data_IF_794109204183
#
_entry.id   IF_794109204183
#
_cell.length_a   1.000
_cell.length_b   1.000
_cell.length_c   1.000
_cell.angle_alpha   90.00
_cell.angle_beta   90.00
_cell.angle_gamma   90.00
#
_symmetry.space_group_name_H-M   'P 1'
#
loop_
_entity.id
_entity.type
_entity.pdbx_description
1 polymer ?
#
# COMPACT_ATOMS: atom_id res chain seq x y z
N UNK A 1 -22.47 17.27 -31.26
CA UNK A 1 -22.96 17.42 -30.50
C UNK A 1 -22.35 16.35 -28.95
N UNK A 2 -21.88 17.34 -27.91
CA UNK A 2 -22.03 16.52 -26.40
C UNK A 2 -22.76 15.42 -25.89
N UNK A 3 -22.46 14.40 -25.78
CA UNK A 3 -23.36 13.16 -24.91
C UNK A 3 -22.34 13.38 -23.49
N UNK A 4 -23.17 14.93 -22.93
CA UNK A 4 -23.25 14.81 -21.42
C UNK A 4 -23.58 13.96 -21.20
N UNK A 5 -23.83 13.22 -19.87
CA UNK A 5 -25.01 12.87 -18.77
C UNK A 5 -25.82 13.96 -18.18
N UNK A 6 -27.18 14.14 -18.63
CA UNK A 6 -28.45 14.97 -18.14
C UNK A 6 -27.93 16.38 -17.57
N UNK A 7 -26.80 15.66 -16.66
CA UNK A 7 -26.42 16.65 -15.25
C UNK A 7 -25.27 17.35 -15.85
N UNK A 8 -24.48 16.57 -16.02
CA UNK A 8 -22.81 17.25 -16.40
C UNK A 8 -22.21 16.72 -15.13
N UNK A 9 -22.06 16.35 -14.28
CA UNK A 9 -21.93 15.19 -13.27
C UNK A 9 -20.69 14.85 -14.00
N UNK A 10 -19.20 14.11 -13.17
CA UNK A 10 -18.63 14.05 -13.89
C UNK A 10 -18.48 12.18 -13.33
N UNK A 11 -18.48 11.46 -14.38
CA UNK A 11 -17.80 9.90 -14.56
C UNK A 11 -16.90 9.50 -13.20
N UNK A 12 -16.64 10.95 -12.39
CA UNK A 12 -15.32 10.55 -11.66
C UNK A 12 -15.33 10.73 -9.93
N UNK A 13 -14.79 10.08 -9.47
CA UNK A 13 -14.94 10.64 -8.01
C UNK A 13 -14.17 11.23 -7.32
N UNK A 14 -14.68 12.46 -7.21
CA UNK A 14 -13.20 13.66 -6.47
C UNK A 14 -13.40 13.42 -4.67
N UNK A 15 -12.32 13.92 -4.28
CA UNK A 15 -12.58 13.83 -2.63
C UNK A 15 -13.43 14.72 -1.87
N UNK A 16 -14.45 15.48 -2.57
CA UNK A 16 -15.50 15.43 -2.12
C UNK A 16 -16.85 14.17 -2.66
N UNK A 17 -16.93 13.64 -3.03
CA UNK A 17 -17.17 12.77 -3.92
C UNK A 17 -17.40 11.10 -3.16
N UNK A 18 -15.97 11.01 -2.91
CA UNK A 18 -15.90 9.81 -1.98
C UNK A 18 -16.03 10.19 -0.63
N UNK A 19 -16.20 11.52 0.19
CA UNK A 19 -16.36 11.62 1.44
C UNK A 19 -18.18 12.24 1.22
N UNK A 20 -19.00 12.42 0.59
CA UNK A 20 -19.63 12.31 0.33
C UNK A 20 -21.03 11.56 0.27
N UNK A 21 -20.56 10.37 0.40
CA UNK A 21 -21.65 8.71 -0.58
C UNK A 21 -22.04 8.22 1.14
N UNK A 22 -23.10 7.80 1.06
CA UNK A 22 -23.60 6.87 2.05
C UNK A 22 -22.96 6.46 3.04
N UNK A 23 -22.45 6.45 4.46
CA UNK A 23 -22.48 5.36 5.03
C UNK A 23 -22.36 3.94 5.19
N UNK A 24 -22.76 3.38 4.15
CA UNK A 24 -22.89 1.78 3.67
C UNK A 24 -21.92 1.91 2.52
N UNK A 25 -20.93 3.01 1.78
CA UNK A 25 -20.40 2.42 0.43
C UNK A 25 -19.54 1.78 0.79
N UNK A 26 -18.73 0.92 0.80
CA UNK A 26 -17.14 0.55 0.89
C UNK A 26 -16.49 0.59 -0.68
N UNK A 27 -15.48 1.60 -0.61
CA UNK A 27 -14.87 1.59 -1.98
C UNK A 27 -14.04 0.89 -1.92
N UNK A 28 -13.27 0.09 -2.97
CA UNK A 28 -12.41 -0.92 -3.11
C UNK A 28 -11.35 -0.88 -4.03
N UNK A 29 -10.62 -0.10 -4.28
CA UNK A 29 -9.85 0.00 -5.41
C UNK A 29 -8.63 -1.13 -5.51
N UNK A 30 -8.42 -1.82 -6.79
CA UNK A 30 -7.85 -2.61 -7.48
C UNK A 30 -6.73 -2.42 -7.57
N UNK A 31 -5.72 -3.09 -7.74
CA UNK A 31 -4.46 -2.96 -8.91
C UNK A 31 -3.88 -4.62 -8.79
N UNK A 32 -3.71 -4.30 -10.47
CA UNK A 32 -3.24 -5.84 -10.90
C UNK A 32 -2.71 -5.85 -12.17
N UNK A 33 -1.67 -6.64 -12.72
CA UNK A 33 -1.35 -6.98 -13.39
C UNK A 33 -2.11 -6.71 -14.53
N UNK A 34 -1.60 -6.19 -15.82
CA UNK A 34 -2.19 -6.10 -17.33
C UNK A 34 -1.13 -7.27 -17.32
N UNK A 35 -1.59 -8.51 -17.95
CA UNK A 35 -1.02 -9.88 -18.30
C UNK A 35 -0.54 -9.86 -20.11
N UNK A 36 -1.06 -9.07 -20.42
CA UNK A 36 -0.93 -8.85 -22.16
C UNK A 36 -0.75 -7.46 -22.74
N UNK A 37 -0.29 -7.03 -23.64
CA UNK A 37 -0.50 -5.42 -24.15
C UNK A 37 -2.33 -5.42 -24.82
N UNK A 38 -2.92 -6.44 -25.15
CA UNK A 38 -4.16 -6.45 -25.64
C UNK A 38 -5.29 -6.59 -24.47
N UNK A 39 -5.30 -6.95 -23.63
CA UNK A 39 -6.04 -7.50 -22.50
C UNK A 39 -5.49 -7.89 -20.69
N UNK A 40 -6.25 -7.04 -19.66
CA UNK A 40 -5.23 -6.93 -18.92
C UNK A 40 -5.61 -8.40 -18.57
N UNK A 41 -6.63 -9.40 -17.94
CA UNK A 41 -6.57 -10.97 -17.67
C UNK A 41 -7.00 -11.69 -18.64
N UNK A 42 -6.23 -11.94 -19.84
CA UNK A 42 -6.47 -13.02 -20.53
C UNK A 42 -7.04 -14.53 -20.10
N UNK A 43 -6.83 -14.60 -19.03
CA UNK A 43 -7.17 -16.34 -18.20
C UNK A 43 -7.86 -16.17 -17.31
N UNK A 44 -8.77 -14.98 -16.74
CA UNK A 44 -9.45 -14.93 -15.66
C UNK A 44 -9.31 -15.45 -14.56
N UNK A 45 -7.59 -15.11 -14.27
CA UNK A 45 -7.30 -15.86 -13.21
C UNK A 45 -6.99 -14.55 -11.90
N UNK A 46 -7.16 -12.86 -12.53
CA UNK A 46 -7.04 -11.53 -11.62
C UNK A 46 -8.43 -11.36 -11.28
N UNK A 47 -9.51 -11.95 -12.01
CA UNK A 47 -11.35 -11.77 -11.36
C UNK A 47 -11.63 -12.55 -10.80
N UNK A 48 -10.59 -13.87 -10.94
CA UNK A 48 -11.42 -15.57 -10.19
C UNK A 48 -10.54 -14.66 -8.53
N UNK A 49 -9.52 -14.02 -8.47
CA UNK A 49 -8.79 -13.93 -7.38
C UNK A 49 -9.59 -12.02 -6.90
N UNK A 50 -10.39 -11.70 -7.53
CA UNK A 50 -10.91 -10.62 -7.12
C UNK A 50 -12.00 -11.23 -6.54
N UNK A 51 -12.79 -12.10 -7.09
CA UNK A 51 -14.08 -12.28 -6.20
C UNK A 51 -13.91 -13.03 -5.51
N UNK A 52 -12.69 -13.87 -5.45
CA UNK A 52 -12.36 -14.82 -4.29
C UNK A 52 -12.36 -13.86 -2.81
N UNK A 53 -11.55 -12.97 -3.33
CA UNK A 53 -10.40 -11.76 -1.73
C UNK A 53 -12.39 -10.67 -1.71
N UNK A 54 -12.99 -10.12 -2.60
CA UNK A 54 -14.09 -9.67 -2.17
C UNK A 54 -15.52 -9.71 -1.66
N UNK A 55 -15.60 -11.48 -2.22
CA UNK A 55 -16.87 -12.24 -1.98
C UNK A 55 -18.09 -11.21 -2.23
N UNK A 56 -18.58 -10.55 -3.30
CA UNK A 56 -19.49 -9.70 -3.57
C UNK A 56 -19.94 -10.24 -5.04
N UNK A 57 -21.27 -9.79 -5.32
CA UNK A 57 -21.70 -10.23 -6.29
C UNK A 57 -21.29 -8.64 -7.58
N UNK A 58 -20.46 -8.51 -8.66
CA UNK A 58 -20.28 -7.45 -9.18
C UNK A 58 -21.76 -7.48 -10.09
N UNK A 59 -22.07 -6.07 -10.35
CA UNK A 59 -22.92 -5.74 -11.15
C UNK A 59 -22.55 -4.59 -11.88
N UNK A 60 -22.46 -5.45 -13.51
CA UNK A 60 -21.48 -4.26 -14.45
C UNK A 60 -22.83 -3.43 -14.84
N UNK A 61 -22.54 -1.92 -14.94
CA UNK A 61 -22.97 -1.03 -15.43
C UNK A 61 -22.10 -0.47 -16.67
N UNK A 62 -23.50 -0.35 -17.62
CA UNK A 62 -22.61 0.31 -19.52
C UNK A 62 -22.95 1.54 -19.57
N UNK A 63 -21.66 2.79 -19.03
CA UNK A 63 -22.23 3.97 -19.76
C UNK A 63 -20.73 4.74 -20.25
N UNK A 64 -20.86 4.93 -21.70
CA UNK A 64 -19.67 5.87 -22.09
C UNK A 64 -18.41 6.48 -21.93
N UNK A 65 -17.60 5.02 -22.19
CA UNK A 65 -16.32 4.92 -21.35
C UNK A 65 -15.21 5.63 -21.70
N UNK A 66 -15.16 6.31 -23.27
CA UNK A 66 -13.66 6.50 -23.61
C UNK A 66 -13.40 7.98 -22.68
N UNK A 67 -14.10 8.78 -22.40
CA UNK A 67 -14.10 10.04 -22.03
C UNK A 67 -13.83 10.32 -20.50
N UNK A 68 -14.85 9.25 -20.07
CA UNK A 68 -15.02 8.99 -18.25
C UNK A 68 -13.35 8.35 -18.23
N UNK A 69 -13.05 6.90 -18.85
CA UNK A 69 -11.62 6.56 -18.78
C UNK A 69 -10.58 7.59 -18.90
N UNK A 70 -10.85 8.14 -19.68
CA UNK A 70 -9.41 9.62 -19.80
C UNK A 70 -9.50 10.08 -18.49
N UNK A 71 -10.48 10.27 -17.89
CA UNK A 71 -10.40 11.49 -16.94
C UNK A 71 -10.06 10.76 -15.47
N UNK A 72 -10.65 9.36 -15.82
CA UNK A 72 -10.57 8.26 -14.67
C UNK A 72 -9.28 7.82 -14.11
N UNK A 73 -8.14 7.89 -15.58
CA UNK A 73 -6.93 7.53 -15.36
C UNK A 73 -6.00 9.10 -14.86
N UNK A 74 -6.31 10.21 -15.34
CA UNK A 74 -5.97 11.22 -14.72
C UNK A 74 -5.97 11.54 -13.31
N UNK A 75 -6.44 10.88 -12.55
CA UNK A 75 -7.52 10.67 -11.50
C UNK A 75 -6.92 9.91 -10.30
N UNK A 76 -6.64 8.15 -10.95
CA UNK A 76 -6.39 7.26 -10.45
C UNK A 76 -5.62 7.29 -8.72
N UNK A 77 -4.93 8.31 -8.79
CA UNK A 77 -4.08 8.98 -7.41
C UNK A 77 -4.73 8.83 -6.57
N UNK A 78 -6.11 9.58 -6.80
CA UNK A 78 -6.53 10.38 -5.57
C UNK A 78 -7.61 9.29 -4.87
N UNK A 79 -8.27 8.10 -6.16
CA UNK A 79 -8.49 6.85 -5.46
C UNK A 79 -8.25 6.05 -4.41
N UNK A 80 -6.21 5.94 -5.30
CA UNK A 80 -5.31 5.06 -4.51
C UNK A 80 -4.48 5.43 -2.85
N UNK A 81 -4.77 7.10 -2.86
CA UNK A 81 -4.11 7.69 -2.00
C UNK A 81 -5.57 7.90 -0.94
N UNK A 82 -6.65 7.82 -1.51
CA UNK A 82 -7.79 7.91 -0.46
C UNK A 82 -8.23 7.85 0.97
N UNK A 83 -8.48 8.30 2.30
CA UNK A 83 -8.42 7.54 3.18
C UNK A 83 -9.33 6.38 3.39
N UNK A 84 -10.76 6.76 2.76
CA UNK A 84 -11.62 5.94 2.67
C UNK A 84 -11.28 4.85 1.79
N UNK A 85 -10.33 4.72 0.97
CA UNK A 85 -10.48 3.57 -0.22
C UNK A 85 -9.60 2.53 0.62
N UNK A 86 -10.28 1.12 0.59
CA UNK A 86 -9.67 0.11 0.58
C UNK A 86 -8.90 -0.06 -0.41
N UNK A 87 -7.10 -0.36 -0.24
CA UNK A 87 -6.50 -1.10 -1.98
C UNK A 87 -6.71 -2.53 -2.02
N UNK A 88 -6.73 -3.17 -3.00
CA UNK A 88 -7.01 -4.21 -2.74
C UNK A 88 -6.00 -5.22 -4.39
N UNK A 89 -4.34 -5.51 -3.75
CA UNK A 89 -3.06 -5.72 -4.26
C UNK A 89 -3.67 -7.21 -4.90
N UNK A 90 -3.70 -7.34 -6.26
CA UNK A 90 -3.21 -8.64 -6.56
C UNK A 90 -2.33 -8.86 -7.98
N UNK A 91 -0.87 -9.55 -6.45
CA UNK A 91 0.42 -9.06 -7.19
C UNK A 91 0.90 -10.20 -7.68
N UNK A 92 0.18 -11.15 -8.09
CA UNK A 92 0.46 -12.52 -8.47
C UNK A 92 0.35 -12.64 -9.76
N UNK A 93 1.07 -13.28 -10.87
CA UNK A 93 0.98 -13.30 -11.97
C UNK A 93 -0.03 -14.52 -12.22
N UNK A 94 -1.12 -14.80 -13.12
CA UNK A 94 -1.29 -16.46 -13.89
C UNK A 94 0.07 -17.36 -13.68
N UNK A 95 -0.81 -18.56 -12.90
CA UNK A 95 0.31 -19.81 -12.93
C UNK A 95 0.55 -20.64 -14.57
N UNK A 96 1.54 -20.97 -14.88
CA UNK A 96 2.06 -21.78 -16.18
C UNK A 96 0.61 -23.05 -16.36
N UNK A 97 0.16 -23.70 -15.37
CA UNK A 97 -0.84 -24.67 -15.52
C UNK A 97 -2.22 -24.12 -16.02
N UNK A 98 -2.71 -22.68 -15.31
CA UNK A 98 -3.31 -22.35 -15.96
C UNK A 98 -3.57 -21.60 -17.06
N UNK A 99 -2.61 -21.12 -17.67
CA UNK A 99 -1.91 -20.71 -18.68
C UNK A 99 -2.43 -21.38 -19.74
N UNK A 100 -1.50 -22.62 -19.36
CA UNK A 100 -1.49 -23.95 -20.68
C UNK A 100 -2.90 -24.38 -20.76
N UNK A 101 -3.43 -24.32 -19.72
CA UNK A 101 -5.44 -25.05 -19.58
C UNK A 101 -6.22 -23.60 -20.81
N UNK A 102 -5.57 -22.46 -20.43
CA UNK A 102 -6.50 -21.68 -21.01
C UNK A 102 -6.22 -21.12 -22.11
N UNK A 103 -5.06 -21.39 -22.77
CA UNK A 103 -4.14 -21.06 -24.27
C UNK A 103 -5.43 -21.09 -25.01
N UNK A 104 -6.05 -21.46 -25.48
CA UNK A 104 -7.10 -21.72 -26.63
C UNK A 104 -8.34 -21.11 -26.64
N UNK A 105 -8.42 -20.48 -24.93
CA UNK A 105 -9.66 -19.61 -24.67
C UNK A 105 -9.90 -18.73 -25.81
N UNK A 106 -11.21 -18.49 -26.39
CA UNK A 106 -11.45 -17.10 -27.10
C UNK A 106 -11.37 -16.07 -26.04
N UNK A 107 -10.90 -15.02 -26.15
CA UNK A 107 -11.11 -13.82 -25.93
C UNK A 107 -11.50 -12.65 -26.40
N UNK A 108 -12.56 -11.40 -25.91
CA UNK A 108 -12.48 -10.68 -26.73
C UNK A 108 -11.42 -9.35 -26.73
N UNK A 109 -11.23 -8.72 -27.67
CA UNK A 109 -9.99 -7.78 -27.53
C UNK A 109 -10.04 -6.62 -28.73
N UNK A 110 -10.29 -5.69 -28.42
CA UNK A 110 -10.35 -4.03 -29.30
C UNK A 110 -9.12 -4.46 -30.77
N UNK A 111 -9.55 -4.33 -31.43
CA UNK A 111 -8.81 -4.58 -32.80
C UNK A 111 -8.25 -3.37 -33.25
N UNK A 112 -7.36 -2.71 -33.55
CA UNK A 112 -7.05 -1.26 -33.59
C UNK A 112 -7.28 -1.19 -35.37
N UNK A 113 -6.72 -2.08 -36.38
CA UNK A 113 -7.09 -1.88 -37.78
C UNK A 113 -8.39 -2.05 -37.92
N UNK A 114 -9.04 -2.74 -37.63
CA UNK A 114 -10.64 -3.14 -37.90
C UNK A 114 -11.85 -2.31 -36.96
N UNK A 115 -10.99 -1.52 -36.13
CA UNK A 115 -12.05 -0.79 -34.94
C UNK A 115 -13.00 -1.34 -34.21
N UNK A 116 -13.17 -2.87 -34.43
CA UNK A 116 -14.53 -3.87 -33.65
C UNK A 116 -13.42 -4.98 -32.69
N UNK A 117 -14.09 -5.06 -32.11
CA UNK A 117 -13.89 -6.20 -30.92
C UNK A 117 -14.03 -7.42 -31.56
N UNK A 118 -12.83 -8.44 -31.67
CA UNK A 118 -12.53 -9.35 -32.05
C UNK A 118 -12.26 -10.78 -31.27
N UNK A 119 -12.93 -11.57 -31.30
CA UNK A 119 -12.67 -13.09 -30.58
C UNK A 119 -11.20 -13.65 -31.24
N UNK A 120 -10.56 -13.35 -30.18
CA UNK A 120 -9.37 -14.37 -30.71
C UNK A 120 -8.57 -15.52 -29.17
N UNK A 121 -7.81 -16.38 -30.08
CA UNK A 121 -7.14 -17.22 -28.90
C UNK A 121 -6.32 -16.50 -27.79
N UNK A 122 -5.96 -16.87 -26.46
CA UNK A 122 -5.28 -16.07 -25.55
C UNK A 122 -3.79 -16.29 -25.88
N UNK A 123 -3.50 -17.36 -26.62
CA UNK A 123 -2.49 -17.95 -27.16
C UNK A 123 -1.53 -16.90 -27.99
N UNK A 124 -2.37 -16.11 -29.30
CA UNK A 124 -2.08 -15.61 -29.64
C UNK A 124 -1.80 -13.76 -29.33
N UNK A 125 -1.98 -13.67 -28.15
CA UNK A 125 -1.78 -12.36 -27.13
C UNK A 125 -0.39 -11.88 -27.06
N UNK A 126 0.14 -10.68 -26.80
CA UNK A 126 1.82 -10.50 -26.95
C UNK A 126 1.75 -10.72 -24.94
N UNK A 127 2.22 -11.44 -24.59
CA UNK A 127 2.15 -11.87 -22.91
C UNK A 127 3.10 -10.50 -22.18
N UNK A 128 2.89 -10.18 -21.06
CA UNK A 128 3.79 -9.36 -20.26
C UNK A 128 3.82 -10.40 -19.56
N UNK A 129 4.52 -10.37 -18.73
CA UNK A 129 5.40 -11.63 -17.84
C UNK A 129 6.12 -10.55 -16.37
N UNK A 130 6.23 -9.17 -16.95
CA UNK A 130 6.87 -8.45 -15.94
C UNK A 130 6.21 -8.55 -15.06
N UNK A 131 6.96 -8.89 -13.52
CA UNK A 131 6.24 -8.86 -12.40
C UNK A 131 5.59 -7.29 -11.68
N UNK A 132 4.71 -7.84 -10.87
CA UNK A 132 4.07 -6.85 -9.99
C UNK A 132 5.05 -5.60 -10.29
N UNK A 133 5.89 -5.63 -9.06
CA UNK A 133 6.98 -4.90 -8.45
C UNK A 133 7.74 -4.18 -9.58
N UNK A 134 7.60 -4.71 -10.53
CA UNK A 134 8.45 -4.21 -11.46
C UNK A 134 7.88 -3.42 -13.03
N UNK A 135 6.85 -3.17 -11.73
CA UNK A 135 5.54 -2.23 -13.64
C UNK A 135 5.82 -0.91 -12.48
N UNK A 136 5.58 0.37 -13.79
CA UNK A 136 5.69 1.63 -12.97
C UNK A 136 4.19 1.96 -12.60
N UNK A 137 2.79 1.94 -13.26
CA UNK A 137 1.70 2.25 -12.55
C UNK A 137 1.40 1.29 -11.12
N UNK A 138 1.64 0.12 -10.82
CA UNK A 138 1.58 -1.03 -10.04
C UNK A 138 2.70 0.01 -9.23
N UNK A 139 3.71 0.09 -9.09
CA UNK A 139 4.93 0.45 -8.17
C UNK A 139 4.04 1.91 -7.86
N UNK A 140 3.75 3.06 -7.98
CA UNK A 140 2.83 3.91 -8.12
C UNK A 140 2.14 3.60 -7.60
N UNK A 141 1.17 2.60 -7.26
CA UNK A 141 -0.15 2.80 -7.01
C UNK A 141 -0.30 1.79 -5.51
N UNK A 142 0.50 1.04 -5.30
CA UNK A 142 1.21 0.83 -4.16
C UNK A 142 1.56 2.50 -3.65
N UNK A 143 2.80 2.69 -3.74
CA UNK A 143 3.26 4.19 -2.92
C UNK A 143 1.97 4.93 -2.66
N UNK A 144 0.85 5.41 -3.98
CA UNK A 144 -0.38 6.21 -3.21
C UNK A 144 -1.00 5.38 -2.02
N UNK A 145 -1.38 4.27 -1.80
CA UNK A 145 -2.02 3.26 -1.16
C UNK A 145 -1.47 3.86 0.10
N UNK A 146 -0.02 3.93 0.39
CA UNK A 146 0.41 3.65 1.49
C UNK A 146 0.74 5.19 1.87
N UNK A 147 0.13 6.05 1.29
CA UNK A 147 0.24 7.58 1.98
C UNK A 147 -0.96 7.74 2.73
N UNK A 148 -1.32 6.98 3.03
CA UNK A 148 -2.57 7.07 3.88
C UNK A 148 -2.26 7.12 5.32
N UNK A 149 -2.96 7.72 6.36
CA UNK A 149 -3.00 7.59 7.40
C UNK A 149 -3.41 6.25 8.17
N UNK A 150 -2.91 5.30 7.61
CA UNK A 150 -3.11 3.54 7.91
C UNK A 150 -2.61 3.03 9.14
N UNK A 151 -2.96 2.07 9.72
CA UNK A 151 -1.80 1.31 10.55
C UNK A 151 -0.87 0.02 10.18
N UNK A 152 -1.24 -0.27 8.92
CA UNK A 152 -0.36 -1.60 8.55
C UNK A 152 -0.64 -0.99 7.01
N UNK A 153 0.33 -0.23 6.51
CA UNK A 153 0.93 -0.06 5.17
C UNK A 153 1.84 -1.50 4.80
N UNK A 154 1.92 -1.88 3.46
CA UNK A 154 3.09 -2.59 3.33
C UNK A 154 3.96 -2.34 2.15
N UNK A 155 3.98 -0.81 1.98
CA UNK A 155 5.43 -0.50 1.89
C UNK A 155 5.55 0.68 2.74
N UNK A 156 7.00 1.50 2.25
CA UNK A 156 6.76 2.60 3.11
C UNK A 156 7.20 3.59 1.41
N UNK A 157 6.07 4.87 1.61
CA UNK A 157 6.32 6.08 0.65
C UNK A 157 7.65 6.63 0.54
N UNK A 158 8.09 6.88 -0.44
CA UNK A 158 9.50 7.12 -1.74
C UNK A 158 9.50 8.38 -1.58
N UNK A 159 10.54 9.85 -1.26
CA UNK A 159 10.57 10.73 -1.38
C UNK A 159 10.99 10.60 -3.67
N UNK A 160 10.05 11.65 -3.79
CA UNK A 160 10.48 12.30 -5.26
C UNK A 160 11.73 11.37 -5.95
N UNK A 161 12.49 11.92 -5.30
CA UNK A 161 13.64 11.87 -6.26
C UNK A 161 14.57 9.87 -5.84
N UNK A 162 14.16 9.67 -4.88
CA UNK A 162 14.20 7.89 -5.11
C UNK A 162 13.13 7.56 -5.50
N UNK A 163 12.14 7.08 -5.88
CA UNK A 163 11.05 7.15 -6.60
C UNK A 163 11.91 7.42 -7.96
N UNK A 164 12.28 8.27 -8.37
CA UNK A 164 12.36 8.30 -9.88
C UNK A 164 13.62 7.78 -10.22
N UNK A 165 14.70 7.45 -9.02
CA UNK A 165 15.94 6.75 -9.43
C UNK A 165 15.54 5.01 -9.83
N UNK A 166 14.42 4.51 -9.33
CA UNK A 166 13.64 3.27 -10.02
C UNK A 166 13.13 3.46 -11.30
N UNK A 167 13.04 4.41 -12.10
CA UNK A 167 12.96 4.51 -13.39
C UNK A 167 14.07 4.40 -14.19
N UNK A 168 15.26 5.31 -13.25
CA UNK A 168 16.98 5.37 -13.91
C UNK A 168 17.37 3.87 -14.14
N UNK A 169 17.15 2.67 -13.85
CA UNK A 169 18.60 1.76 -13.33
C UNK A 169 18.76 1.57 -14.89
N UNK A 170 20.40 2.23 -14.82
CA UNK A 170 21.09 1.22 -15.75
C UNK A 170 21.60 -0.19 -15.84
N UNK A 171 20.95 -1.08 -14.47
CA UNK A 171 21.36 -2.26 -14.53
C UNK A 171 20.28 -3.18 -15.48
N UNK A 172 19.04 -2.41 -15.97
CA UNK A 172 18.04 -2.87 -16.86
C UNK A 172 16.87 -3.88 -15.71
N UNK A 173 16.69 -3.62 -14.69
CA UNK A 173 15.77 -3.47 -13.65
C UNK A 173 14.89 -2.38 -13.72
N UNK A 174 15.24 -1.03 -14.50
CA UNK A 174 13.98 -0.25 -13.96
C UNK A 174 12.59 -0.40 -14.20
N UNK A 175 11.91 0.03 -13.37
CA UNK A 175 10.49 0.07 -13.61
C UNK A 175 9.85 0.06 -15.46
N UNK A 176 9.12 -0.94 -15.83
CA UNK A 176 8.39 -0.96 -17.09
C UNK A 176 7.00 -0.98 -17.46
N UNK A 177 6.71 -0.63 -18.14
CA UNK A 177 5.34 -0.23 -18.73
C UNK A 177 4.93 -1.49 -20.20
N UNK A 178 3.37 -1.59 -20.13
CA UNK A 178 3.33 -2.56 -21.12
C UNK A 178 2.86 -2.14 -22.49
N UNK A 179 2.66 -0.87 -22.72
CA UNK A 179 2.09 -0.46 -23.94
C UNK A 179 2.77 1.32 -23.87
N UNK A 180 3.29 1.96 -23.71
CA UNK A 180 3.80 3.15 -23.70
C UNK A 180 4.21 3.90 -22.39
N UNK A 181 5.57 4.62 -22.49
CA UNK A 181 6.06 5.28 -21.62
C UNK A 181 5.77 6.59 -20.83
N UNK A 182 4.57 5.66 -19.78
CA UNK A 182 4.18 6.51 -18.79
C UNK A 182 4.43 7.35 -17.51
N UNK A 183 6.10 7.18 -17.80
CA UNK A 183 7.28 7.77 -16.52
C UNK A 183 7.15 9.07 -15.61
N UNK A 184 6.90 9.84 -16.82
CA UNK A 184 7.23 11.71 -16.88
C UNK A 184 5.66 11.81 -15.63
N UNK A 185 4.27 11.17 -16.30
CA UNK A 185 3.49 11.17 -15.91
C UNK A 185 3.05 10.74 -14.41
N UNK A 186 3.51 9.31 -14.34
CA UNK A 186 3.87 8.70 -13.01
C UNK A 186 4.57 9.04 -12.05
N UNK A 187 5.90 9.68 -12.48
CA UNK A 187 6.76 11.12 -11.38
C UNK A 187 6.06 11.84 -10.82
N UNK A 188 5.04 12.86 -11.40
CA UNK A 188 5.03 13.70 -11.27
C UNK A 188 3.27 13.48 -10.53
N UNK A 189 2.11 12.28 -10.69
CA UNK A 189 1.84 12.36 -9.73
C UNK A 189 2.26 11.86 -8.16
N UNK A 190 3.58 10.72 -8.30
CA UNK A 190 3.59 10.37 -7.06
C UNK A 190 4.22 11.53 -6.27
N UNK A 191 5.23 12.61 -7.20
CA UNK A 191 5.81 13.49 -6.75
C UNK A 191 4.71 14.39 -5.65
N UNK A 192 3.57 14.22 -6.54
CA UNK A 192 1.97 15.62 -5.76
C UNK A 192 1.83 14.85 -4.73
N UNK A 193 1.15 13.77 -4.84
CA UNK A 193 0.57 12.78 -3.87
C UNK A 193 1.54 12.78 -2.49
N UNK A 194 2.97 12.18 -2.45
CA UNK A 194 3.94 12.67 -1.55
C UNK A 194 4.01 13.93 -0.98
N UNK A 195 4.61 14.97 -1.80
CA UNK A 195 4.15 16.49 -0.99
C UNK A 195 2.78 16.72 -0.39
N UNK A 196 1.73 16.44 -0.98
CA UNK A 196 0.94 16.33 -0.44
C UNK A 196 0.29 15.69 0.97
N UNK A 197 0.47 14.69 0.92
CA UNK A 197 -0.10 13.58 1.92
C UNK A 197 0.51 13.57 3.45
N UNK A 198 2.10 13.47 2.70
CA UNK A 198 3.30 13.16 4.03
C UNK A 198 3.48 13.68 5.01
N UNK A 199 3.57 15.13 4.47
CA UNK A 199 4.28 16.16 5.76
C UNK A 199 2.77 16.24 6.50
N UNK A 200 1.46 16.00 6.12
CA UNK A 200 0.71 15.79 7.04
C UNK A 200 0.41 14.69 7.93
N UNK A 201 0.98 13.68 7.44
CA UNK A 201 0.90 12.38 8.09
C UNK A 201 1.05 12.26 9.56
N UNK A 202 0.08 12.24 10.81
CA UNK A 202 0.40 12.47 12.11
C UNK A 202 0.64 10.51 12.70
N UNK A 203 0.30 9.64 11.79
CA UNK A 203 0.13 8.07 12.15
C UNK A 203 0.70 7.48 10.87
N UNK A 204 1.51 6.90 10.95
CA UNK A 204 2.55 5.86 9.81
C UNK A 204 2.57 4.54 10.57
N UNK A 205 1.72 3.52 9.87
CA UNK A 205 1.64 2.13 10.08
C UNK A 205 2.67 1.38 8.83
N UNK A 206 3.16 0.35 9.94
CA UNK A 206 4.58 -0.35 8.62
C UNK A 206 4.02 -2.06 9.41
N UNK A 207 3.84 -2.42 8.57
CA UNK A 207 3.25 -4.45 8.67
C UNK A 207 4.95 -4.73 8.28
N UNK A 208 5.45 -5.40 9.42
CA UNK A 208 6.91 -6.30 9.64
C UNK A 208 6.53 -7.48 9.03
N UNK A 209 5.46 -7.92 8.23
CA UNK A 209 5.47 -9.12 7.75
C UNK A 209 5.92 -9.10 6.10
N UNK A 210 5.18 -7.67 5.46
CA UNK A 210 5.44 -7.63 4.34
C UNK A 210 6.56 -6.98 3.87
N UNK A 211 7.02 -6.03 5.02
CA UNK A 211 8.37 -5.05 4.93
C UNK A 211 9.45 -5.71 4.96
N UNK A 212 10.42 -5.48 3.96
CA UNK A 212 11.44 -6.14 3.74
C UNK A 212 12.82 -5.12 4.54
N UNK A 213 13.92 -5.19 4.36
CA UNK A 213 15.21 -4.48 5.34
C UNK A 213 15.34 -3.64 4.04
N UNK A 214 15.78 -3.27 3.06
CA UNK A 214 15.85 -2.11 2.17
C UNK A 214 14.54 -1.09 1.91
N UNK A 215 13.39 -1.83 2.73
CA UNK A 215 12.82 -0.74 3.02
C UNK A 215 12.72 -0.30 4.07
N UNK A 216 13.45 -0.31 5.09
CA UNK A 216 13.46 0.51 6.62
C UNK A 216 14.46 1.05 5.86
N UNK A 217 15.57 0.81 5.41
CA UNK A 217 16.37 2.04 4.80
C UNK A 217 15.74 3.25 3.97
N UNK A 218 14.69 3.07 3.17
CA UNK A 218 13.93 4.06 2.44
C UNK A 218 12.73 4.69 3.52
N UNK A 219 12.78 4.21 4.11
CA UNK A 219 11.99 4.67 5.88
C UNK A 219 12.68 5.76 6.35
N UNK A 220 14.23 5.77 6.31
CA UNK A 220 14.97 6.91 6.64
C UNK A 220 15.22 7.79 5.52
N UNK A 221 15.02 7.26 4.25
CA UNK A 221 15.23 8.63 3.77
C UNK A 221 14.11 9.32 3.50
N UNK A 222 12.94 8.84 4.06
CA UNK A 222 11.15 9.52 4.04
C UNK A 222 11.07 10.12 5.12
N UNK A 223 11.49 9.61 5.98
CA UNK A 223 11.18 10.47 7.42
C UNK A 223 11.42 11.69 7.49
N UNK A 224 12.44 12.84 7.67
CA UNK A 224 12.28 14.15 7.54
C UNK A 224 11.35 14.75 6.60
N UNK A 225 10.76 14.08 5.72
CA UNK A 225 9.41 14.47 5.07
C UNK A 225 8.43 14.60 5.59
N UNK A 226 8.43 13.64 6.80
CA UNK A 226 7.16 13.49 7.78
C UNK A 226 6.96 14.83 8.96
N UNK A 227 6.70 15.95 8.39
CA UNK A 227 6.83 17.28 9.32
C UNK A 227 5.43 16.70 10.43
N UNK A 228 4.45 16.56 10.41
CA UNK A 228 3.35 16.27 11.70
C UNK A 228 3.64 14.77 11.92
N UNK A 229 4.66 14.06 11.82
CA UNK A 229 4.51 12.49 12.14
C UNK A 229 4.56 12.19 13.47
N UNK A 230 3.85 11.77 14.64
CA UNK A 230 4.03 12.27 15.98
C UNK A 230 3.56 10.43 16.60
N UNK A 231 3.30 9.52 15.86
CA UNK A 231 3.38 8.19 15.78
C UNK A 231 3.53 6.99 14.98
N UNK A 232 4.76 6.49 15.14
CA UNK A 232 4.95 5.19 14.20
C UNK A 232 4.67 4.02 14.72
N UNK A 233 3.68 3.17 14.46
CA UNK A 233 3.01 1.64 14.68
C UNK A 233 3.86 0.79 13.81
N UNK A 234 4.46 -0.29 14.23
CA UNK A 234 4.77 -1.43 14.19
C UNK A 234 3.41 -2.58 14.13
N UNK A 235 2.89 -3.09 12.68
CA UNK A 235 1.90 -4.41 13.02
C UNK A 235 2.95 -5.49 12.85
N UNK A 236 2.56 -6.49 13.76
CA UNK A 236 3.08 -7.71 13.10
C UNK A 236 1.71 -8.44 13.80
N UNK A 237 1.13 -9.15 12.52
CA UNK A 237 -0.22 -10.55 11.91
C UNK A 237 0.32 -11.71 13.21
N UNK A 238 -0.11 -12.30 13.80
CA UNK A 238 -0.09 -13.43 14.15
C UNK A 238 -0.11 -14.38 13.13
N UNK A 239 0.79 -15.05 12.32
CA UNK A 239 0.73 -15.91 11.66
C UNK A 239 0.09 -17.06 12.36
N UNK A 240 -0.84 -17.82 11.74
CA UNK A 240 -1.53 -18.78 12.83
C UNK A 240 -0.79 -20.19 12.36
N UNK A 241 0.54 -20.00 11.73
CA UNK A 241 1.24 -21.20 11.22
C UNK A 241 2.77 -20.46 10.82
N UNK A 242 3.79 -19.76 12.07
CA UNK A 242 5.37 -20.29 11.53
C UNK A 242 5.67 -21.33 11.94
N UNK A 243 6.15 -22.37 11.12
CA UNK A 243 6.16 -23.48 11.09
C UNK A 243 8.03 -23.67 12.12
N UNK A 244 8.61 -21.85 12.47
CA UNK A 244 9.59 -21.95 12.82
C UNK A 244 9.53 -20.76 13.60
N UNK A 245 9.05 -20.21 14.82
CA UNK A 245 8.77 -19.03 15.52
C UNK A 245 9.88 -18.83 15.59
N UNK A 246 11.34 -19.02 15.75
CA UNK A 246 12.86 -18.81 16.32
C UNK A 246 12.93 -17.32 14.48
N UNK A 247 12.18 -17.95 13.37
CA UNK A 247 12.73 -17.35 12.16
C UNK A 247 12.08 -15.84 12.16
N UNK A 248 10.92 -15.74 12.84
CA UNK A 248 10.29 -14.63 12.96
C UNK A 248 10.67 -13.59 14.08
N UNK A 249 11.14 -14.15 15.43
CA UNK A 249 11.93 -13.61 15.91
C UNK A 249 13.29 -12.65 15.59
N UNK A 250 13.68 -13.82 15.20
CA UNK A 250 15.29 -13.10 14.47
C UNK A 250 14.96 -12.29 13.56
N UNK A 251 14.15 -12.35 12.31
CA UNK A 251 13.55 -11.38 11.67
C UNK A 251 13.11 -9.77 12.10
N UNK A 252 12.21 -9.65 13.35
CA UNK A 252 11.67 -9.24 13.98
C UNK A 252 12.95 -8.04 15.12
N UNK A 253 13.85 -8.50 15.25
CA UNK A 253 15.20 -8.56 15.86
C UNK A 253 16.51 -7.31 14.67
N UNK A 254 16.07 -7.80 13.13
CA UNK A 254 17.27 -7.38 12.48
C UNK A 254 16.45 -6.48 11.92
N UNK A 255 14.88 -6.14 11.70
CA UNK A 255 14.18 -5.10 11.59
C UNK A 255 14.13 -3.91 12.37
N UNK A 256 14.14 -4.02 13.26
CA UNK A 256 14.17 -2.96 14.72
C UNK A 256 15.68 -3.36 14.86
N UNK A 257 16.91 -3.30 14.62
CA UNK A 257 17.83 -2.90 14.60
C UNK A 257 18.21 -2.11 13.47
N UNK A 258 18.19 -2.42 11.94
CA UNK A 258 17.75 -1.62 10.89
C UNK A 258 16.96 -0.29 11.28
N UNK A 259 15.91 -0.22 11.76
CA UNK A 259 14.78 1.35 11.75
C UNK A 259 15.49 1.91 13.11
N UNK A 260 16.50 1.06 13.95
CA UNK A 260 16.89 1.80 14.94
C UNK A 260 18.22 2.92 14.50
N UNK A 261 18.82 2.20 13.57
CA UNK A 261 19.66 2.78 13.07
C UNK A 261 19.26 3.68 11.99
N UNK A 262 18.82 3.60 11.18
CA UNK A 262 17.63 4.46 10.24
C UNK A 262 17.52 5.66 11.33
N UNK A 263 16.84 6.00 12.64
CA UNK A 263 15.96 6.89 13.47
C UNK A 263 17.66 7.58 13.47
N UNK A 264 18.69 7.03 14.33
CA UNK A 264 19.68 7.90 14.76
C UNK A 264 20.04 8.93 13.55
N UNK A 265 19.97 8.61 12.41
CA UNK A 265 20.60 9.64 11.35
C UNK A 265 19.83 10.43 10.72
N UNK A 266 18.54 10.72 11.37
CA UNK A 266 17.37 11.37 10.90
C UNK A 266 16.63 12.42 12.37
N UNK A 267 15.96 13.14 11.68
CA UNK A 267 15.21 13.98 13.30
C UNK A 267 13.51 14.15 12.78
N UNK A 268 13.11 13.52 13.44
CA UNK A 268 11.56 14.02 13.39
C UNK A 268 10.91 14.52 14.33
N UNK A 269 11.32 15.95 14.65
CA UNK A 269 11.01 16.77 15.70
C UNK A 269 9.80 16.12 17.20
N UNK A 270 8.15 15.92 16.12
CA UNK A 270 7.23 15.57 16.61
C UNK A 270 6.95 14.63 16.84
N UNK A 271 7.94 13.48 16.72
CA UNK A 271 7.49 12.32 17.27
C UNK A 271 7.63 11.78 18.53
N UNK A 272 6.96 11.37 18.68
CA UNK A 272 6.68 11.29 20.39
C UNK A 272 6.42 9.55 20.65
N UNK A 273 5.80 8.75 19.73
CA UNK A 273 5.48 7.65 20.11
C UNK A 273 5.77 6.29 19.17
N UNK A 274 6.37 5.81 19.57
CA UNK A 274 6.35 4.26 19.05
C UNK A 274 6.00 3.22 19.47
N UNK A 275 5.02 2.19 19.09
CA UNK A 275 4.30 1.43 19.13
C UNK A 275 4.16 -0.07 18.40
N UNK A 276 4.47 -1.27 19.29
CA UNK A 276 4.22 -2.58 18.42
C UNK A 276 3.00 -3.05 18.44
N UNK A 277 2.31 -3.49 17.87
CA UNK A 277 1.08 -4.61 17.54
C UNK A 277 0.95 -5.66 17.58
N UNK A 278 0.87 -6.56 18.40
CA UNK A 278 0.57 -7.91 18.06
C UNK A 278 -0.65 -8.03 17.65
N UNK A 279 -1.51 -8.32 16.28
CA UNK A 279 -2.86 -8.34 16.07
C UNK A 279 -2.97 -9.83 15.27
N UNK A 280 -4.07 -10.51 15.69
CA UNK A 280 -4.36 -11.97 15.03
C UNK A 280 -4.92 -11.13 13.21
N UNK A 281 -4.51 -11.75 12.72
CA UNK A 281 -5.11 -11.79 11.18
C UNK A 281 -6.53 -11.46 10.61
N UNK A 282 -7.38 -10.90 11.40
CA UNK A 282 -8.42 -10.18 11.35
C UNK A 282 -8.44 -8.75 10.07
N UNK A 283 -8.87 -8.75 9.29
CA UNK A 283 -9.07 -7.72 8.23
C UNK A 283 -9.02 -6.08 8.93
N UNK A 284 -7.77 -6.09 9.19
CA UNK A 284 -7.51 -4.58 10.28
C UNK A 284 -7.11 -3.42 9.31
N UNK A 285 -8.44 -2.77 8.81
CA UNK A 285 -8.53 -1.62 8.49
C UNK A 285 -8.99 -0.10 8.68
N UNK A 286 -10.06 -0.79 9.76
CA UNK A 286 -10.69 0.06 10.58
C UNK A 286 -10.61 0.00 11.89
N UNK A 287 -8.86 0.92 12.46
CA UNK A 287 -9.29 0.85 14.01
C UNK A 287 -10.76 1.25 14.35
N UNK A 288 -11.81 1.46 14.36
CA UNK A 288 -13.02 1.79 14.95
C UNK A 288 -14.11 0.39 15.88
N UNK A 289 -13.10 -0.63 15.83
CA UNK A 289 -13.95 -1.82 15.78
C UNK A 289 -13.22 -3.24 16.77
N UNK A 290 -12.34 -2.41 17.61
CA UNK A 290 -11.44 -3.85 18.48
C UNK A 290 -11.95 -3.30 19.69
N UNK A 291 -13.57 -3.88 19.71
CA UNK A 291 -13.64 -4.65 21.42
C UNK A 291 -13.37 -5.88 21.92
N UNK A 292 -12.79 -6.60 21.65
CA UNK A 292 -11.70 -7.41 22.31
C UNK A 292 -10.23 -8.07 21.50
N UNK A 293 -9.35 -7.47 22.18
CA UNK A 293 -7.68 -8.05 21.59
C UNK A 293 -7.37 -9.05 22.62
N UNK A 294 -7.23 -10.33 22.36
CA UNK A 294 -6.52 -11.54 23.08
C UNK A 294 -5.14 -11.06 23.82
N UNK A 295 -4.85 -10.21 24.85
CA UNK A 295 -3.32 -10.10 25.55
C UNK A 295 -2.85 -10.93 25.56
N UNK A 296 -1.68 -11.30 25.11
CA UNK A 296 -0.65 -12.04 25.79
C UNK A 296 0.73 -11.16 25.93
N UNK A 297 0.37 -10.94 27.46
CA UNK A 297 1.77 -10.63 27.93
C UNK A 297 3.23 -11.33 27.50
N UNK A 298 3.86 -10.21 27.24
CA UNK A 298 5.36 -10.72 26.87
C UNK A 298 5.65 -10.38 28.20
N UNK A 299 6.54 -11.03 29.25
CA UNK A 299 6.91 -10.48 30.40
C UNK A 299 8.03 -10.09 30.43
N UNK A 300 9.26 -9.77 29.49
CA UNK A 300 10.10 -9.26 29.45
C UNK A 300 10.45 -7.89 28.20
N UNK A 301 10.86 -6.82 27.88
CA UNK A 301 10.95 -5.96 26.86
C UNK A 301 11.88 -6.66 26.23
N UNK A 302 11.76 -6.83 25.16
CA UNK A 302 13.19 -7.34 23.89
C UNK A 302 14.29 -6.46 24.52
N UNK A 303 15.65 -7.02 24.34
CA UNK A 303 17.08 -6.31 24.17
C UNK A 303 17.23 -5.35 23.78
N UNK A 304 16.42 -5.34 22.18
CA UNK A 304 16.28 -4.06 21.80
C UNK A 304 15.48 -2.89 21.65
N UNK A 305 14.76 -2.89 22.56
CA UNK A 305 14.21 -2.19 23.29
C UNK A 305 14.90 -0.95 23.63
N UNK A 306 16.28 -1.20 24.35
CA UNK A 306 16.52 -0.15 24.81
C UNK A 306 17.75 0.18 23.52
N UNK A 307 17.93 -0.20 22.55
CA UNK A 307 18.87 0.16 21.41
C UNK A 307 17.62 1.17 20.19
N UNK A 308 16.42 0.89 20.69
CA UNK A 308 15.58 2.06 20.17
C UNK A 308 14.92 2.59 20.62
N UNK A 309 14.80 3.09 21.94
CA UNK A 309 14.41 4.06 22.75
C UNK A 309 15.88 5.16 22.89
N UNK A 310 17.03 4.39 22.52
CA UNK A 310 18.41 5.50 22.32
C UNK A 310 18.51 6.03 21.42
N UNK A 311 18.35 4.74 20.23
CA UNK A 311 17.74 6.04 18.69
C UNK A 311 16.73 6.78 18.79
N UNK A 312 15.77 6.85 19.88
CA UNK A 312 14.44 7.59 19.44
C UNK A 312 14.92 8.84 19.96
N UNK A 313 15.50 8.51 21.27
CA UNK A 313 15.95 9.90 22.24
C UNK A 313 17.06 10.67 21.69
N UNK A 314 17.78 10.19 20.82
CA UNK A 314 18.93 10.60 19.49
C UNK A 314 18.35 11.51 18.30
N UNK A 315 17.30 10.63 18.10
CA UNK A 315 16.30 11.87 16.71
C UNK A 315 15.81 12.85 16.87
N UNK A 316 14.98 12.68 18.91
CA UNK A 316 14.41 14.01 19.16
C UNK A 316 15.27 15.04 19.74
N UNK A 317 16.28 14.71 20.48
CA UNK A 317 17.53 15.60 21.24
C UNK A 317 18.12 16.37 20.65
N UNK A 318 17.99 16.41 19.31
CA UNK A 318 18.77 17.19 18.18
C UNK A 318 17.39 18.24 17.68
N UNK A 319 16.72 18.66 18.25
CA UNK A 319 15.32 19.34 18.13
C UNK A 319 15.21 20.10 19.32
N UNK A 320 14.96 19.64 20.45
CA UNK A 320 15.27 20.71 21.83
C UNK A 320 15.77 19.34 23.04
N UNK A 321 16.56 20.09 23.89
CA UNK A 321 17.18 19.35 24.98
C UNK A 321 16.29 19.40 26.03
N UNK A 322 15.02 19.85 26.30
CA UNK A 322 14.08 19.72 27.15
C UNK A 322 13.03 18.69 27.00
N UNK A 323 13.00 17.95 25.89
CA UNK A 323 11.74 16.54 25.90
C UNK A 323 12.91 15.48 26.67
N UNK A 324 13.93 15.59 26.88
CA UNK A 324 14.47 14.04 27.70
C UNK A 324 14.04 14.47 29.03
N UNK A 325 14.49 15.48 29.89
CA UNK A 325 13.98 15.05 31.32
C UNK A 325 12.28 15.38 31.66
N UNK A 326 11.26 15.33 30.40
CA UNK A 326 9.74 15.69 31.19
C UNK A 326 9.39 14.17 30.72
N UNK A 327 9.89 12.71 30.49
CA UNK A 327 9.16 11.99 29.93
C UNK A 327 8.06 11.23 28.72
N UNK A 328 8.80 12.25 27.91
CA UNK A 328 7.41 12.41 26.94
C UNK A 328 7.39 11.63 26.26
N UNK A 329 8.57 10.48 25.66
CA UNK A 329 8.91 9.87 24.49
C UNK A 329 8.23 8.49 25.12
N UNK A 330 7.12 8.14 24.74
CA UNK A 330 6.73 6.40 25.26
C UNK A 330 7.08 5.00 23.99
N UNK A 331 7.34 4.69 24.42
CA UNK A 331 7.63 3.39 24.17
C UNK A 331 6.64 2.18 24.63
N UNK A 332 5.71 1.78 24.06
CA UNK A 332 4.71 0.71 25.05
C UNK A 332 4.25 -0.28 23.98
N UNK A 333 4.35 -1.33 24.75
CA UNK A 333 3.59 -2.24 24.24
C UNK A 333 2.48 -2.50 24.92
N UNK A 334 1.34 -2.36 24.17
CA UNK A 334 -0.09 -2.55 24.34
C UNK A 334 -0.42 -4.24 25.07
N UNK A 335 -0.29 -3.97 26.45
CA UNK A 335 -1.14 -5.20 26.88
C UNK A 335 -2.09 -4.83 27.42
N UNK A 336 -3.74 -5.35 26.91
CA UNK A 336 -5.08 -5.29 27.86
C UNK A 336 -4.88 -5.58 28.72
N UNK A 337 -5.12 -4.45 30.12
CA UNK A 337 -5.90 -5.02 31.41
C UNK A 337 -7.39 -5.43 31.25
N UNK A 338 -7.35 -6.51 30.82
CA UNK A 338 -8.36 -7.41 31.41
C UNK A 338 -8.58 -7.97 32.55
N UNK A 339 -8.43 -7.38 33.79
CA UNK A 339 -8.59 -7.90 35.21
C UNK A 339 -9.23 -6.81 36.04
N UNK A 340 -10.60 -6.12 36.37
CA UNK A 340 -10.84 -5.53 37.03
C UNK A 340 -12.00 -4.89 37.24
N UNK A 341 -13.51 -5.29 36.79
CA UNK A 341 -14.81 -5.26 37.48
C UNK A 341 -15.41 -6.31 37.26
N UNK A 342 -15.53 -7.29 38.10
CA UNK A 342 -16.69 -8.18 38.67
C UNK A 342 -16.39 -8.44 40.05
N UNK A 343 -16.79 -7.76 41.15
CA UNK A 343 -16.66 -7.93 42.63
C UNK A 343 -18.27 -8.18 42.84
#
# INVERSE_FOLDING_TARGET
ERAGTKDGMPALVGHEEVQNQDAWVEIKVVSHCWESKQHPDPYGHQLRQLVEKLQQPYAYDDCSEVAAFGRAMANMHVLYSHEEAETVFLDELTPTDIIEAHKDSLIAVYDEESRMVKQIPASKLEANRTPYESRGWCSAEVQWSCTKDAVSNSAIPLPPHVFAERFADGKGTGLKFTLRSDASEVLRLQAQVFNEKIPKCKLFGINLHVVREDDLSDLAVALPAFESLECIIFCMYKDERPKNRRSVEDRRSVLLSAFAKALAQVTCPNLREIQFHSAPRVHANRYQDLGSTESLILDQPPSDAGVLHRALLQACDKSDANCVESGEVRLSEYASGAAKQLA
#
